data_IF_586292650839
#
_entry.id   IF_586292650839
#
_cell.length_a   1.000
_cell.length_b   1.000
_cell.length_c   1.000
_cell.angle_alpha   90.00
_cell.angle_beta   90.00
_cell.angle_gamma   90.00
#
_symmetry.space_group_name_H-M   'P 1'
#
loop_
_entity.id
_entity.type
_entity.pdbx_description
1 polymer ?
#
# COMPACT_ATOMS: atom_id res chain seq x y z
N UNK A 1 69.88 -46.38 -13.78
CA UNK A 1 67.78 -45.85 -13.71
C UNK A 1 68.30 -45.31 -12.30
N UNK A 2 68.44 -43.66 -11.97
CA UNK A 2 68.55 -43.27 -11.37
C UNK A 2 67.72 -42.81 -11.03
N UNK A 3 66.61 -42.86 -9.41
CA UNK A 3 65.62 -42.65 -9.28
C UNK A 3 65.06 -40.80 -9.51
N UNK A 4 64.36 -40.62 -10.13
CA UNK A 4 63.60 -39.22 -10.31
C UNK A 4 62.86 -38.94 -9.13
N UNK A 5 62.50 -39.69 -7.92
CA UNK A 5 62.19 -39.28 -6.65
C UNK A 5 61.81 -38.30 -6.06
N UNK A 6 63.32 -37.69 -5.73
CA UNK A 6 63.36 -36.53 -4.62
C UNK A 6 62.91 -35.36 -5.31
N UNK A 7 62.74 -35.30 -6.51
CA UNK A 7 61.85 -34.36 -6.90
C UNK A 7 60.49 -34.15 -7.18
N UNK A 8 59.55 -35.31 -7.32
CA UNK A 8 58.56 -35.55 -7.26
C UNK A 8 57.49 -34.53 -5.82
N UNK A 9 58.43 -35.45 -4.48
CA UNK A 9 57.82 -34.72 -3.25
C UNK A 9 57.57 -32.94 -3.19
N UNK A 10 58.19 -31.95 -3.36
CA UNK A 10 58.58 -30.95 -3.57
C UNK A 10 57.12 -30.27 -4.89
N UNK A 11 57.36 -31.07 -5.87
CA UNK A 11 56.88 -30.58 -6.52
C UNK A 11 55.15 -31.15 -6.53
N UNK A 12 54.85 -31.96 -5.21
CA UNK A 12 53.19 -32.40 -5.23
C UNK A 12 53.44 -31.69 -4.40
N UNK A 13 53.87 -30.91 -3.32
CA UNK A 13 53.74 -30.04 -2.17
C UNK A 13 53.13 -28.97 -2.89
N UNK A 14 53.58 -28.05 -4.00
CA UNK A 14 53.72 -26.76 -4.50
C UNK A 14 52.25 -27.12 -5.30
N UNK A 15 52.15 -28.36 -6.15
CA UNK A 15 50.88 -28.40 -6.05
C UNK A 15 49.58 -28.33 -5.81
N UNK A 16 49.69 -29.05 -3.99
CA UNK A 16 48.78 -29.20 -3.58
C UNK A 16 48.09 -28.03 -2.77
N UNK A 17 49.67 -27.10 -2.57
CA UNK A 17 48.76 -25.58 -1.94
C UNK A 17 48.67 -24.96 -2.72
N UNK A 18 48.93 -25.01 -4.19
CA UNK A 18 47.98 -23.98 -5.53
C UNK A 18 46.70 -24.84 -5.35
N UNK A 19 46.39 -25.75 -5.70
CA UNK A 19 45.08 -26.44 -5.31
C UNK A 19 44.19 -25.95 -3.87
N UNK A 20 44.42 -25.92 -2.89
CA UNK A 20 44.18 -25.48 -2.23
C UNK A 20 43.81 -23.98 -1.74
N UNK A 21 44.59 -23.10 -2.30
CA UNK A 21 44.64 -21.80 -2.63
C UNK A 21 43.40 -21.03 -4.04
N UNK A 22 43.17 -22.36 -4.77
CA UNK A 22 42.38 -22.06 -5.94
C UNK A 22 41.05 -22.66 -5.45
N UNK A 23 41.17 -23.55 -4.40
CA UNK A 23 39.69 -23.92 -3.62
C UNK A 23 39.04 -23.23 -2.61
N UNK A 24 40.21 -22.42 -1.91
CA UNK A 24 39.76 -21.28 -0.99
C UNK A 24 39.36 -19.80 -2.06
N UNK A 25 40.36 -19.74 -2.96
CA UNK A 25 39.41 -18.27 -3.46
C UNK A 25 38.09 -18.68 -4.54
N UNK A 26 37.82 -19.61 -4.58
CA UNK A 26 36.56 -20.23 -5.22
C UNK A 26 35.49 -20.06 -4.30
N UNK A 27 35.90 -20.60 -3.30
CA UNK A 27 34.87 -20.49 -2.17
C UNK A 27 34.62 -19.17 -1.62
N UNK A 28 36.06 -18.20 -1.67
CA UNK A 28 35.32 -17.38 -0.97
C UNK A 28 34.89 -16.38 -1.87
N UNK A 29 35.19 -16.48 -3.19
CA UNK A 29 34.12 -15.61 -4.34
C UNK A 29 32.88 -16.58 -4.35
N UNK A 30 32.70 -17.35 -4.13
CA UNK A 30 30.89 -17.44 -3.84
C UNK A 30 29.95 -17.68 -2.30
N UNK A 31 31.18 -16.86 -1.62
CA UNK A 31 30.39 -16.56 0.01
C UNK A 31 30.36 -15.37 -0.29
N UNK A 32 31.07 -14.61 -1.29
CA UNK A 32 31.20 -13.30 -1.04
C UNK A 32 29.67 -13.12 -2.11
N UNK A 33 29.49 -13.60 -3.23
CA UNK A 33 28.71 -13.89 -4.09
C UNK A 33 27.11 -14.21 -3.37
N UNK A 34 27.26 -14.44 -2.44
CA UNK A 34 26.01 -15.31 -1.34
C UNK A 34 25.49 -14.11 -0.74
N UNK A 35 26.38 -13.16 0.37
CA UNK A 35 26.17 -12.38 1.16
C UNK A 35 25.78 -11.06 -0.02
N UNK A 36 26.65 -11.11 -1.12
CA UNK A 36 26.18 -9.93 -1.94
C UNK A 36 23.94 -10.22 -2.44
N UNK A 37 23.98 -11.13 -2.80
CA UNK A 37 22.80 -11.59 -2.73
C UNK A 37 21.67 -11.38 -1.92
N UNK A 38 21.72 -11.83 -0.18
CA UNK A 38 21.54 -11.34 0.53
C UNK A 38 21.39 -10.08 0.95
N UNK A 39 22.17 -9.22 1.08
CA UNK A 39 22.13 -8.28 1.08
C UNK A 39 21.36 -7.19 0.09
N UNK A 40 21.32 -7.33 -1.28
CA UNK A 40 20.43 -7.25 -2.14
C UNK A 40 18.85 -7.40 -1.62
N UNK A 41 18.83 -8.35 -1.40
CA UNK A 41 17.46 -8.75 -0.83
C UNK A 41 17.11 -8.52 0.70
N UNK A 42 17.83 -8.40 1.50
CA UNK A 42 17.39 -7.27 2.69
C UNK A 42 16.48 -5.59 1.94
N UNK A 43 17.85 -5.29 1.45
CA UNK A 43 17.72 -3.64 0.98
C UNK A 43 16.18 -3.86 0.10
N UNK A 44 15.91 -4.66 -1.02
CA UNK A 44 14.69 -4.72 -1.44
C UNK A 44 13.41 -5.27 -1.05
N UNK A 45 13.51 -5.96 0.39
CA UNK A 45 12.54 -5.97 1.54
C UNK A 45 12.26 -4.68 2.56
N UNK A 46 13.13 -4.21 2.85
CA UNK A 46 13.30 -2.67 3.53
C UNK A 46 12.44 -1.69 2.75
N UNK A 47 13.01 -1.28 1.02
CA UNK A 47 12.50 -0.80 0.23
C UNK A 47 10.30 -1.16 -0.26
N UNK A 48 10.29 -2.28 -0.54
CA UNK A 48 9.37 -2.57 -0.33
C UNK A 48 8.59 -2.31 1.51
N UNK A 49 8.90 -2.42 2.21
CA UNK A 49 8.03 -1.98 3.59
C UNK A 49 7.85 -0.72 3.69
N UNK A 50 9.03 -0.16 3.40
CA UNK A 50 8.59 1.55 2.82
C UNK A 50 7.66 1.83 1.92
N UNK A 51 7.63 0.80 0.56
CA UNK A 51 6.07 1.60 0.01
C UNK A 51 4.97 0.79 0.78
N UNK A 52 4.85 -0.27 1.56
CA UNK A 52 3.78 -0.45 2.23
C UNK A 52 3.26 0.24 2.73
N UNK A 53 4.25 1.01 4.05
CA UNK A 53 3.68 2.02 4.99
C UNK A 53 3.55 2.99 4.66
N UNK A 54 3.73 3.66 3.48
CA UNK A 54 3.67 4.54 2.86
C UNK A 54 1.61 4.28 2.43
N UNK A 55 2.05 3.20 1.54
CA UNK A 55 0.08 3.02 1.39
C UNK A 55 -0.69 2.86 2.16
N UNK A 56 -0.50 2.28 3.17
CA UNK A 56 -1.21 1.84 4.67
C UNK A 56 -2.13 3.60 4.92
N UNK A 57 -0.95 4.18 5.02
CA UNK A 57 -1.63 5.65 5.61
C UNK A 57 -2.55 6.18 4.49
N UNK A 58 -1.92 6.25 3.21
CA UNK A 58 -2.98 6.92 2.04
C UNK A 58 -4.02 6.38 1.95
N UNK A 59 -4.07 4.72 2.06
CA UNK A 59 -5.49 4.44 2.16
C UNK A 59 -6.45 4.36 2.93
N UNK A 60 -5.59 4.66 4.89
CA UNK A 60 -6.37 4.90 5.92
C UNK A 60 -6.96 6.49 5.69
N UNK A 61 -6.48 7.19 5.28
CA UNK A 61 -6.92 8.79 4.82
C UNK A 61 -8.18 8.19 3.78
N UNK A 62 -7.71 7.51 2.68
CA UNK A 62 -8.94 7.73 1.97
C UNK A 62 -10.36 6.87 2.25
N UNK A 63 -10.12 5.69 3.29
CA UNK A 63 -11.21 5.40 3.82
C UNK A 63 -11.77 6.10 4.76
N UNK A 64 -10.89 6.87 5.52
CA UNK A 64 -11.58 7.91 6.75
C UNK A 64 -12.30 9.46 5.87
N UNK A 65 -11.83 9.71 4.94
CA UNK A 65 -12.89 10.36 3.78
C UNK A 65 -13.70 9.73 3.34
N UNK A 66 -14.07 8.89 2.82
CA UNK A 66 -15.38 7.95 2.31
C UNK A 66 -16.21 7.55 3.46
N UNK A 67 -15.96 7.61 4.68
CA UNK A 67 -16.47 7.43 5.55
C UNK A 67 -17.43 8.42 6.06
N UNK A 68 -16.39 9.41 5.38
CA UNK A 68 -17.22 10.99 6.50
C UNK A 68 -18.19 11.03 5.31
N UNK A 69 -17.86 10.25 3.91
CA UNK A 69 -18.63 10.84 2.46
C UNK A 69 -20.35 10.90 2.81
N UNK A 70 -21.12 12.34 2.37
CA UNK A 70 -22.75 11.88 2.47
C UNK A 70 -23.07 10.83 1.10
N UNK A 71 -23.44 9.68 1.36
CA UNK A 71 -24.61 8.82 0.87
C UNK A 71 -25.12 9.82 -0.67
N UNK A 72 -26.01 10.80 -0.62
CA UNK A 72 -25.85 11.63 -1.82
C UNK A 72 -24.98 11.82 -2.97
N UNK A 73 -24.02 12.11 -2.83
CA UNK A 73 -22.42 12.84 -3.98
C UNK A 73 -22.83 10.85 -4.49
N UNK A 74 -22.70 10.21 -4.56
CA UNK A 74 -22.53 8.98 -4.93
C UNK A 74 -23.88 9.06 -6.23
N UNK A 75 -24.86 9.93 -6.12
CA UNK A 75 -25.74 10.05 -7.80
C UNK A 75 -25.48 11.15 -8.34
N UNK A 76 -25.47 10.68 -10.06
CA UNK A 76 -24.91 12.05 -10.80
C UNK A 76 -25.38 13.06 -10.50
N UNK A 77 -26.44 13.34 -9.78
CA UNK A 77 -27.41 14.57 -9.92
C UNK A 77 -27.93 14.37 -8.05
N UNK A 78 -27.36 15.48 -7.62
CA UNK A 78 -27.77 15.25 -6.21
C UNK A 78 -28.57 17.21 -5.63
N UNK A 79 -29.67 17.05 -4.84
CA UNK A 79 -29.79 18.48 -4.06
C UNK A 79 -29.02 18.86 -2.98
N UNK A 80 -28.52 20.00 -2.91
CA UNK A 80 -27.36 19.88 -1.83
C UNK A 80 -28.30 20.17 -0.27
N UNK A 81 -27.84 19.60 0.61
CA UNK A 81 -28.50 20.56 1.65
C UNK A 81 -28.90 21.77 1.72
N UNK A 82 -27.78 22.36 1.50
CA UNK A 82 -28.02 23.92 1.72
C UNK A 82 -28.98 24.64 0.88
N UNK A 83 -29.22 24.60 -0.46
CA UNK A 83 -30.37 24.77 -1.69
C UNK A 83 -31.36 24.46 -1.29
N UNK A 84 -31.95 23.34 -0.17
CA UNK A 84 -33.21 22.99 0.05
C UNK A 84 -33.95 24.70 0.78
N UNK A 85 -33.55 25.12 1.12
CA UNK A 85 -34.49 26.47 1.49
C UNK A 85 -34.50 27.43 0.03
N UNK A 86 -34.00 27.39 -0.89
CA UNK A 86 -34.39 28.43 -1.81
C UNK A 86 -35.08 27.71 -3.12
N UNK A 87 -34.74 26.63 -3.76
CA UNK A 87 -35.41 25.74 -4.71
C UNK A 87 -34.75 24.87 -5.19
N UNK A 88 -36.10 23.83 -6.11
CA UNK A 88 -34.94 22.49 -6.19
C UNK A 88 -33.92 22.90 -7.36
N UNK A 89 -32.67 22.83 -7.04
CA UNK A 89 -31.45 22.90 -7.85
C UNK A 89 -30.86 21.35 -7.67
N UNK A 90 -30.39 21.06 -8.82
CA UNK A 90 -30.00 19.50 -8.96
C UNK A 90 -28.43 20.01 -9.40
N UNK A 91 -27.47 19.53 -8.66
CA UNK A 91 -26.25 19.61 -8.83
C UNK A 91 -25.53 18.81 -9.39
N UNK A 92 -24.50 18.54 -10.41
CA UNK A 92 -23.73 17.57 -10.47
C UNK A 92 -22.79 17.10 -9.43
N UNK A 93 -22.77 15.61 -9.21
CA UNK A 93 -21.70 15.00 -8.51
C UNK A 93 -20.57 15.52 -8.19
N UNK A 94 -19.55 16.33 -7.24
CA UNK A 94 -18.17 16.42 -7.59
C UNK A 94 -17.57 14.92 -7.57
N UNK A 95 -17.79 13.85 -7.48
CA UNK A 95 -17.47 12.10 -8.04
C UNK A 95 -17.55 12.10 -9.22
N UNK A 96 -18.29 13.25 -10.05
CA UNK A 96 -18.49 12.67 -11.66
C UNK A 96 -16.88 12.86 -12.53
N UNK A 97 -16.26 13.83 -11.27
CA UNK A 97 -14.70 13.74 -12.29
C UNK A 97 -14.01 13.41 -11.15
N UNK A 98 -13.09 12.32 -11.39
CA UNK A 98 -12.10 12.02 -10.35
C UNK A 98 -10.31 12.59 -10.31
N UNK A 99 -10.59 13.13 -8.79
CA UNK A 99 -9.50 14.11 -8.62
C UNK A 99 -8.40 13.56 -7.77
N UNK A 100 -8.41 12.22 -7.27
CA UNK A 100 -7.86 11.34 -6.38
C UNK A 100 -6.96 10.23 -7.25
N UNK A 101 -5.64 10.16 -7.68
CA UNK A 101 -4.80 9.11 -7.96
C UNK A 101 -4.88 7.95 -7.83
N UNK A 102 -5.14 7.86 -6.36
CA UNK A 102 -5.81 6.19 -6.12
C UNK A 102 -7.09 5.66 -6.12
N UNK A 103 -7.73 6.57 -6.54
CA UNK A 103 -9.13 6.20 -7.27
C UNK A 103 -9.65 6.35 -8.61
N UNK A 104 -9.50 5.28 -9.39
CA UNK A 104 -10.29 5.27 -10.74
C UNK A 104 -11.54 5.61 -10.48
N UNK A 105 -12.67 5.25 -10.10
CA UNK A 105 -14.16 5.65 -10.27
C UNK A 105 -14.91 5.45 -8.80
N UNK A 106 -15.97 5.69 -8.61
CA UNK A 106 -16.85 5.95 -7.57
C UNK A 106 -18.09 5.00 -7.86
N UNK A 107 -18.44 4.33 -7.29
CA UNK A 107 -19.93 3.47 -7.44
C UNK A 107 -20.76 3.09 -6.51
N UNK A 108 -21.68 3.00 -7.35
CA UNK A 108 -22.93 2.54 -5.43
C UNK A 108 -23.61 1.39 -6.49
N UNK A 109 -23.74 0.57 -5.27
CA UNK A 109 -25.17 -0.64 -5.37
C UNK A 109 -26.20 -0.57 -5.42
N UNK A 110 -27.16 -0.67 -6.20
CA UNK A 110 -28.38 -0.77 -5.98
C UNK A 110 -29.03 -1.80 -5.30
N UNK A 111 -30.24 -1.57 -4.85
CA UNK A 111 -30.85 -2.98 -4.09
C UNK A 111 -30.96 -4.08 -5.01
N UNK A 112 -31.26 -4.26 -6.56
CA UNK A 112 -31.30 -4.71 -7.38
C UNK A 112 -30.25 -5.39 -7.71
N UNK A 113 -29.28 -4.91 -7.33
CA UNK A 113 -27.31 -6.05 -7.85
C UNK A 113 -27.08 -4.44 -8.58
N UNK A 114 -27.59 -3.86 -9.56
CA UNK A 114 -26.83 -2.80 -10.43
C UNK A 114 -25.70 -1.98 -9.76
N UNK A 115 -24.88 -1.62 -10.52
CA UNK A 115 -24.13 -0.58 -10.39
C UNK A 115 -24.56 0.93 -10.72
N UNK A 116 -24.80 1.74 -9.92
CA UNK A 116 -24.81 2.84 -10.51
C UNK A 116 -23.75 4.15 -10.29
N UNK A 117 -23.10 5.08 -11.57
CA UNK A 117 -21.57 5.71 -11.66
C UNK A 117 -22.15 6.94 -11.44
N UNK A 118 -21.59 7.47 -10.94
CA UNK A 118 -21.61 9.48 -10.78
C UNK A 118 -21.18 10.00 -11.82
N UNK A 119 -20.22 9.50 -12.94
CA UNK A 119 -20.11 10.03 -13.82
C UNK A 119 -21.36 9.47 -15.00
N UNK A 120 -22.12 8.74 -14.90
CA UNK A 120 -23.03 7.73 -15.72
C UNK A 120 -24.47 9.10 -15.65
N UNK A 121 -24.66 9.82 -16.67
CA UNK A 121 -26.07 10.64 -16.32
C UNK A 121 -27.52 9.67 -16.13
N UNK A 122 -28.51 9.65 -15.84
CA UNK A 122 -29.39 8.66 -15.06
C UNK A 122 -30.32 8.73 -16.48
N UNK A 123 -31.05 7.70 -16.40
CA UNK A 123 -31.65 6.54 -17.00
C UNK A 123 -32.41 7.60 -18.40
N UNK A 124 -32.36 7.77 -19.66
CA UNK A 124 -32.82 8.39 -20.45
C UNK A 124 -31.98 9.11 -21.29
N UNK A 125 -30.57 9.93 -20.64
CA UNK A 125 -30.08 10.72 -21.37
C UNK A 125 -28.57 10.16 -22.26
N UNK A 126 -27.95 8.96 -22.20
CA UNK A 126 -27.10 7.87 -22.64
C UNK A 126 -26.91 7.04 -22.81
N UNK A 127 -25.90 6.56 -23.78
CA UNK A 127 -25.99 5.31 -24.72
C UNK A 127 -26.12 3.96 -23.25
N UNK A 128 -27.13 3.84 -23.11
CA UNK A 128 -27.28 2.20 -22.30
C UNK A 128 -26.82 1.05 -22.20
N UNK A 129 -26.06 0.81 -23.38
CA UNK A 129 -25.57 -0.22 -24.10
C UNK A 129 -23.76 0.06 -23.11
N UNK A 130 -23.49 1.52 -23.27
CA UNK A 130 -22.28 1.68 -22.69
C UNK A 130 -21.97 1.08 -21.49
N UNK A 131 -23.55 1.35 -20.31
CA UNK A 131 -23.69 1.29 -18.76
C UNK A 131 -23.68 -0.34 -18.26
N UNK A 132 -24.37 -1.14 -19.45
CA UNK A 132 -24.38 -2.27 -19.35
C UNK A 132 -22.85 -3.02 -19.53
N UNK A 133 -22.05 -2.67 -20.71
CA UNK A 133 -20.94 -3.16 -20.55
C UNK A 133 -19.96 -3.09 -19.27
N UNK A 134 -19.86 -1.73 -18.66
CA UNK A 134 -19.04 -1.84 -17.17
C UNK A 134 -19.51 -2.36 -16.05
N UNK A 135 -20.46 -2.70 -16.19
CA UNK A 135 -21.41 -3.15 -15.07
C UNK A 135 -21.08 -5.35 -14.95
N UNK A 136 -21.32 -5.63 -16.83
CA UNK A 136 -21.33 -6.81 -16.87
C UNK A 136 -19.93 -7.58 -17.00
N UNK A 137 -18.98 -6.54 -17.62
CA UNK A 137 -17.33 -7.05 -18.00
C UNK A 137 -16.18 -6.59 -16.85
N UNK A 138 -16.17 -5.10 -16.68
CA UNK A 138 -15.72 -5.04 -15.60
C UNK A 138 -14.89 -5.04 -14.46
N UNK A 139 -16.77 -5.34 -13.92
CA UNK A 139 -17.09 -5.65 -12.44
C UNK A 139 -16.47 -7.02 -12.35
N UNK A 140 -17.05 -8.01 -12.90
CA UNK A 140 -16.07 -9.17 -12.88
C UNK A 140 -14.62 -9.30 -13.13
N UNK A 141 -14.11 -8.84 -14.14
CA UNK A 141 -12.82 -8.51 -13.93
C UNK A 141 -11.96 -8.03 -12.73
N UNK A 142 -12.51 -6.84 -11.98
CA UNK A 142 -12.21 -6.17 -10.89
C UNK A 142 -11.76 -6.76 -9.87
N UNK A 143 -13.14 -7.53 -9.94
CA UNK A 143 -13.70 -8.50 -8.04
C UNK A 143 -12.55 -10.05 -8.94
N UNK A 144 -12.53 -10.41 -9.87
CA UNK A 144 -11.62 -11.17 -10.30
C UNK A 144 -10.27 -10.55 -10.01
N UNK A 145 -9.49 -10.06 -10.07
CA UNK A 145 -7.93 -9.22 -9.89
C UNK A 145 -7.98 -9.09 -8.38
N UNK A 146 -9.14 -8.78 -7.84
CA UNK A 146 -9.45 -8.49 -6.32
C UNK A 146 -9.23 -10.00 -5.67
N UNK A 147 -10.08 -11.12 -6.03
CA UNK A 147 -9.84 -12.43 -5.52
C UNK A 147 -8.49 -13.18 -5.72
N UNK A 148 -8.03 -12.86 -6.85
CA UNK A 148 -6.82 -13.41 -7.20
C UNK A 148 -5.28 -12.93 -6.61
N UNK A 149 -5.30 -11.38 -5.72
CA UNK A 149 -4.50 -11.39 -5.39
C UNK A 149 -4.41 -12.13 -4.45
N UNK A 150 -3.29 -12.97 -3.70
CA UNK A 150 -2.54 -13.86 -3.10
C UNK A 150 -3.50 -12.95 -1.75
N UNK A 151 -4.22 -14.16 -0.43
CA UNK A 151 -4.44 -13.83 0.74
C UNK A 151 -3.80 -12.95 1.22
N UNK A 152 -3.47 -11.37 2.08
CA UNK A 152 -2.95 -11.14 2.71
C UNK A 152 -2.38 -12.24 3.61
N UNK A 153 -1.58 -12.32 4.18
CA UNK A 153 -1.45 -13.00 5.64
C UNK A 153 -2.11 -11.32 6.50
N UNK A 154 -2.50 -12.84 7.50
CA UNK A 154 -3.25 -11.49 8.19
C UNK A 154 -2.04 -10.20 8.69
N UNK A 155 -2.62 -9.12 9.11
CA UNK A 155 -1.60 -8.11 9.29
C UNK A 155 -2.31 -8.34 10.66
N UNK A 156 -0.80 -9.21 11.47
CA UNK A 156 -1.22 -9.47 12.45
C UNK A 156 -1.56 -8.08 13.11
N UNK A 157 -2.71 -7.55 13.55
CA UNK A 157 -3.24 -6.43 14.02
C UNK A 157 -1.82 -6.20 15.18
N UNK A 158 -0.77 -5.24 15.04
CA UNK A 158 0.11 -4.83 15.75
C UNK A 158 -0.54 -4.35 16.84
N UNK A 159 -1.05 -4.84 18.44
CA UNK A 159 -1.91 -4.48 19.25
C UNK A 159 -1.31 -3.12 19.41
N UNK A 160 -1.54 -2.13 19.10
CA UNK A 160 -1.47 -0.62 19.19
C UNK A 160 -0.97 -0.24 20.22
N UNK A 161 0.63 -0.47 20.57
CA UNK A 161 1.47 -0.04 21.51
C UNK A 161 0.74 1.37 22.40
N UNK A 162 0.42 0.90 23.65
CA UNK A 162 0.19 2.16 24.27
C UNK A 162 0.55 2.97 23.83
N UNK A 163 -0.66 4.42 24.15
CA UNK A 163 0.41 5.37 23.42
C UNK A 163 1.18 5.78 24.69
N UNK A 164 2.52 6.45 24.85
CA UNK A 164 3.80 6.83 25.77
C UNK A 164 2.66 7.63 26.64
N UNK A 165 3.25 7.22 27.80
CA UNK A 165 2.26 7.87 29.27
C UNK A 165 2.70 9.51 28.58
N UNK A 166 1.19 10.01 29.35
CA UNK A 166 1.26 11.63 28.90
C UNK A 166 2.59 12.04 29.83
N UNK A 167 2.82 13.79 29.16
CA UNK A 167 3.94 14.13 30.50
C UNK A 167 2.89 15.21 31.39
N UNK A 168 3.82 14.44 32.85
CA UNK A 168 2.60 15.10 33.82
C UNK A 168 2.07 16.66 33.96
N UNK A 169 0.54 16.98 34.00
CA UNK A 169 0.40 18.25 33.77
C UNK A 169 1.50 19.11 34.92
N UNK A 170 1.59 20.68 33.86
CA UNK A 170 2.23 21.48 34.77
C UNK A 170 1.76 21.83 35.67
N UNK A 171 2.41 22.01 36.84
CA UNK A 171 2.05 22.55 38.70
C UNK A 171 1.33 23.38 38.44
N UNK A 172 0.08 23.35 39.22
CA UNK A 172 -0.47 24.52 39.26
C UNK A 172 -0.09 26.03 39.80
N UNK A 173 0.28 27.25 38.98
CA UNK A 173 0.95 28.31 39.44
C UNK A 173 0.27 29.18 40.40
N UNK A 174 0.69 28.60 40.97
CA UNK A 174 0.18 29.63 42.48
C UNK A 174 0.10 30.92 42.06
N UNK A 175 -1.32 31.04 41.81
CA UNK A 175 -1.49 32.84 41.77
C UNK A 175 -1.23 33.70 43.10
N UNK A 176 -0.45 34.14 43.64
CA UNK A 176 -0.81 34.90 44.59
C UNK A 176 -1.63 36.22 44.53
N UNK A 177 -2.42 35.42 45.26
CA UNK A 177 -3.91 36.52 45.25
C UNK A 177 -3.32 37.71 46.30
N UNK A 178 -3.23 38.87 45.75
CA UNK A 178 -3.04 40.23 46.79
C UNK A 178 -4.36 40.42 47.88
N UNK A 179 -3.69 40.97 48.74
CA UNK A 179 -4.44 40.71 49.70
C UNK A 179 -5.34 42.58 49.83
N UNK A 180 -6.49 43.14 50.07
CA UNK A 180 -7.32 44.07 50.25
C UNK A 180 -6.58 44.53 51.78
N UNK A 181 -6.68 45.70 51.87
CA UNK A 181 -7.32 46.22 52.97
C UNK A 181 -9.05 46.40 52.92
#
# INVERSE_FOLDING_TARGET
>A
MRSRLPFLVPAAAILAAAAALAVSAWYGRAAARQARLETVRLRAREAAGEVVRRFEGRIRELVARESERPFYLYQHLYNPPDALAAQFVLQTSPLAAPTDPLVDTWFEILPDGRLSLPQDPPEGQGDTAARHTVAREVLPELLARVHRAPPRPPVETVAAAPPPPAPPPPAPAVQASPAPP
#
